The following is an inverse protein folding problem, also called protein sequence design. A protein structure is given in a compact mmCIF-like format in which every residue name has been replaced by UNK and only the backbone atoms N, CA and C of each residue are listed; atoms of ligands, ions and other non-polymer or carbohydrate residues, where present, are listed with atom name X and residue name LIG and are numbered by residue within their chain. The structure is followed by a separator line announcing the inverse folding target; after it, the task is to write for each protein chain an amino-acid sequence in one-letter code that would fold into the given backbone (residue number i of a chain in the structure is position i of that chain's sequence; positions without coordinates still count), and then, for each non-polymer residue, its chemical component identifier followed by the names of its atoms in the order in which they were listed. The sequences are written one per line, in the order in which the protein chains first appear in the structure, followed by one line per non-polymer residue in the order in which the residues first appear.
data_IF_278472728212
#
_entry.id   IF_278472728212
#
_cell.length_a   1.000
_cell.length_b   1.000
_cell.length_c   1.000
_cell.angle_alpha   90.00
_cell.angle_beta   90.00
_cell.angle_gamma   90.00
#
_symmetry.space_group_name_H-M   'P 1'
#
loop_
_entity.id
_entity.type
_entity.pdbx_description
1 polymer ?
#
# COMPACT_ATOMS: atom_id res chain seq x y z
N UNK A 1 63.34 -40.85 -1.33
CA UNK A 1 62.57 -40.01 -0.01
C UNK A 1 62.08 -38.95 -0.23
N UNK A 2 61.20 -38.57 -1.50
CA UNK A 2 61.67 -37.01 -1.44
C UNK A 2 59.83 -36.57 -2.17
N UNK A 3 58.89 -37.73 -2.06
CA UNK A 3 57.91 -37.55 -3.35
C UNK A 3 56.84 -37.77 -2.14
N UNK A 4 56.67 -37.83 -0.46
CA UNK A 4 55.29 -37.82 0.30
C UNK A 4 54.98 -37.09 1.17
N UNK A 5 55.51 -35.93 0.81
CA UNK A 5 55.57 -34.47 1.75
C UNK A 5 54.76 -33.79 0.82
N UNK A 6 54.17 -33.80 -0.51
CA UNK A 6 53.53 -32.76 -1.15
C UNK A 6 51.98 -32.78 -0.65
N UNK A 7 51.38 -34.15 -0.56
CA UNK A 7 49.91 -34.55 -0.29
C UNK A 7 49.60 -33.80 1.02
N UNK A 8 49.91 -33.46 2.06
CA UNK A 8 48.98 -33.01 3.06
C UNK A 8 48.79 -31.73 3.07
N UNK A 9 48.79 -30.96 2.51
CA UNK A 9 48.95 -29.16 2.57
C UNK A 9 48.24 -28.72 1.62
N UNK A 10 46.99 -29.68 0.86
CA UNK A 10 45.77 -29.49 0.02
C UNK A 10 44.44 -29.45 1.03
N UNK A 11 44.61 -29.71 1.81
CA UNK A 11 43.43 -30.07 2.87
C UNK A 11 42.76 -28.87 3.72
N UNK A 12 43.30 -28.22 3.89
CA UNK A 12 42.73 -27.07 5.24
C UNK A 12 42.49 -25.70 4.55
N UNK A 13 41.53 -25.63 3.55
CA UNK A 13 41.47 -24.63 2.69
C UNK A 13 39.98 -24.25 2.32
N UNK A 14 38.91 -25.50 2.98
CA UNK A 14 37.47 -25.14 2.62
C UNK A 14 36.87 -25.03 3.76
N UNK A 15 37.31 -24.94 4.90
CA UNK A 15 36.91 -24.42 6.16
C UNK A 15 36.26 -23.27 6.27
N UNK A 16 35.92 -22.04 6.17
CA UNK A 16 35.62 -20.88 5.86
C UNK A 16 34.93 -20.57 5.01
N UNK A 17 33.85 -20.33 5.68
CA UNK A 17 32.27 -19.41 5.27
C UNK A 17 31.48 -20.43 4.42
N UNK A 18 30.75 -20.96 5.99
CA UNK A 18 29.54 -21.10 5.87
C UNK A 18 28.86 -20.34 7.15
N UNK A 19 28.66 -18.92 6.82
CA UNK A 19 28.03 -17.94 7.70
C UNK A 19 26.70 -17.81 6.83
N UNK A 20 25.61 -18.09 7.63
CA UNK A 20 24.42 -18.03 6.61
C UNK A 20 24.61 -16.48 6.61
N UNK A 21 24.39 -16.42 5.31
CA UNK A 21 24.09 -14.97 4.90
C UNK A 21 22.57 -14.69 5.70
N UNK A 22 22.28 -13.84 6.70
CA UNK A 22 21.18 -13.49 7.22
C UNK A 22 20.70 -12.79 5.86
N UNK A 23 19.75 -13.55 5.34
CA UNK A 23 19.10 -13.02 4.07
C UNK A 23 17.90 -11.30 4.83
N UNK A 24 18.57 -10.67 4.38
CA UNK A 24 17.80 -9.00 5.08
C UNK A 24 16.66 -9.29 4.23
N UNK A 25 15.81 -9.68 5.36
CA UNK A 25 14.09 -9.81 5.02
C UNK A 25 14.40 -8.21 4.00
N UNK A 26 13.54 -8.18 3.17
CA UNK A 26 13.36 -6.46 2.35
C UNK A 26 12.68 -6.09 3.01
N UNK A 27 13.22 -4.94 3.52
CA UNK A 27 12.70 -4.07 4.43
C UNK A 27 11.37 -3.81 3.86
N UNK A 28 10.58 -3.92 5.06
CA UNK A 28 8.44 -3.40 4.37
C UNK A 28 8.61 -1.76 4.40
N UNK A 29 7.92 -1.63 3.40
CA UNK A 29 7.63 -0.12 2.87
C UNK A 29 6.94 0.34 4.32
N UNK A 30 6.75 1.71 4.11
CA UNK A 30 6.37 2.84 5.32
C UNK A 30 5.29 2.66 5.50
N UNK A 31 4.14 2.19 4.53
CA UNK A 31 3.30 2.16 4.84
C UNK A 31 2.07 1.07 4.87
N UNK A 32 3.17 0.00 5.36
CA UNK A 32 2.86 -1.83 5.46
C UNK A 32 1.54 -2.10 6.25
N UNK A 33 2.09 -1.06 7.23
CA UNK A 33 0.51 -1.21 8.51
C UNK A 33 -0.68 -0.86 7.48
N UNK A 34 -0.78 -0.40 6.39
CA UNK A 34 -2.52 0.15 5.87
C UNK A 34 -3.01 -0.79 5.04
N UNK A 35 -1.64 -2.28 4.81
CA UNK A 35 -1.94 -2.82 3.77
C UNK A 35 -3.48 -3.59 3.99
N UNK A 36 -3.96 -3.80 2.95
CA UNK A 36 -5.63 -4.76 3.00
C UNK A 36 -7.21 -3.53 3.03
N UNK A 37 -8.20 -3.55 2.70
CA UNK A 37 -9.10 -2.93 2.35
C UNK A 37 -9.57 -2.32 3.68
N UNK A 38 -9.94 -0.71 2.98
CA UNK A 38 -10.60 0.08 4.17
C UNK A 38 -11.82 0.39 3.06
N UNK A 39 -12.82 0.30 4.07
CA UNK A 39 -14.30 1.07 3.53
C UNK A 39 -15.13 2.39 4.53
N UNK A 40 -15.97 2.78 3.76
CA UNK A 40 -16.67 3.93 4.23
C UNK A 40 -16.47 5.37 3.88
N UNK A 41 -15.99 6.41 4.51
CA UNK A 41 -15.60 7.32 4.28
C UNK A 41 -16.79 8.71 3.68
N UNK A 42 -17.76 8.14 3.01
CA UNK A 42 -19.24 9.17 2.93
C UNK A 42 -19.97 8.95 4.35
N UNK A 43 -20.60 8.10 4.95
CA UNK A 43 -21.15 7.81 6.33
C UNK A 43 -19.77 7.48 7.55
N UNK A 44 -20.48 8.02 9.04
CA UNK A 44 -19.74 7.22 9.76
C UNK A 44 -19.75 5.45 9.95
N UNK A 45 -19.07 4.76 10.18
CA UNK A 45 -19.02 3.17 10.07
C UNK A 45 -19.97 3.12 11.37
N UNK A 46 -21.12 2.00 11.00
CA UNK A 46 -22.10 1.38 12.47
C UNK A 46 -21.04 0.44 13.28
N UNK A 47 -21.28 0.63 14.45
CA UNK A 47 -20.82 -0.20 15.35
C UNK A 47 -21.49 -1.66 15.04
N UNK A 48 -20.75 -2.88 14.33
CA UNK A 48 -21.05 -3.83 14.59
C UNK A 48 -21.54 -4.35 12.44
N UNK A 49 -21.22 -3.70 11.91
CA UNK A 49 -21.69 -3.98 10.42
C UNK A 49 -20.69 -5.03 9.84
N UNK A 50 -21.61 -5.68 8.98
CA UNK A 50 -21.25 -7.23 8.56
C UNK A 50 -20.25 -7.26 7.57
N UNK A 51 -19.08 -8.09 7.53
CA UNK A 51 -18.05 -8.21 6.48
C UNK A 51 -18.94 -7.84 5.12
N UNK A 52 -20.12 -8.19 4.38
CA UNK A 52 -20.97 -7.84 3.24
C UNK A 52 -21.12 -6.71 2.96
N UNK A 53 -21.62 -5.71 4.40
CA UNK A 53 -22.53 -4.77 4.55
C UNK A 53 -21.14 -3.43 4.32
N UNK A 54 -19.68 -4.21 5.11
CA UNK A 54 -18.21 -3.17 4.95
C UNK A 54 -18.31 -3.70 3.39
N UNK A 55 -18.01 -3.95 2.84
CA UNK A 55 -17.42 -4.47 1.31
C UNK A 55 -18.11 -3.56 0.45
N UNK A 56 -19.76 -3.69 0.68
CA UNK A 56 -20.99 -2.93 -0.33
C UNK A 56 -20.30 -0.95 -0.08
N UNK A 57 -19.76 -0.73 0.56
CA UNK A 57 -18.86 0.44 0.78
C UNK A 57 -18.39 1.39 -0.41
N UNK A 58 -17.77 2.24 -0.29
CA UNK A 58 -17.00 3.08 -1.17
C UNK A 58 -15.90 1.96 -0.18
N UNK A 59 -14.88 1.68 -1.14
CA UNK A 59 -13.80 1.44 -0.80
C UNK A 59 -12.02 1.71 -0.84
N UNK A 60 -11.15 1.75 -0.21
CA UNK A 60 -9.46 1.72 -0.66
C UNK A 60 -8.91 0.86 -0.15
N UNK A 61 -8.30 0.30 -0.74
CA UNK A 61 -7.13 -1.02 -1.10
C UNK A 61 -6.11 -0.80 -1.14
N UNK A 62 -5.10 -0.56 -0.07
CA UNK A 62 -3.62 -0.62 -0.04
C UNK A 62 -3.05 -1.40 -0.56
N UNK A 63 -2.42 -1.74 -1.39
CA UNK A 63 -0.90 -2.79 -1.71
C UNK A 63 0.32 -2.31 -1.55
N UNK A 64 1.10 -2.96 -2.06
CA UNK A 64 2.86 -2.57 -1.82
C UNK A 64 3.09 -1.23 -2.49
N UNK A 65 2.31 -1.63 -4.44
CA UNK A 65 3.21 -0.58 -4.89
C UNK A 65 1.72 0.12 -5.80
N UNK A 66 0.41 -0.15 -5.29
CA UNK A 66 -0.45 0.52 -5.73
C UNK A 66 -1.54 0.45 -4.59
N UNK A 67 -2.29 2.06 -4.67
CA UNK A 67 -3.60 1.98 -3.82
C UNK A 67 -4.83 2.04 -5.28
N UNK A 68 -5.46 1.48 -4.72
CA UNK A 68 -7.14 1.35 -5.37
C UNK A 68 -8.06 1.84 -4.29
N UNK A 69 -9.37 2.67 -5.56
CA UNK A 69 -10.37 2.78 -4.71
C UNK A 69 -11.33 2.66 -5.86
N UNK A 70 -12.64 2.55 -4.79
CA UNK A 70 -14.22 3.41 -5.45
C UNK A 70 -14.83 3.92 -4.38
N UNK A 71 -15.57 5.02 -5.24
CA UNK A 71 -16.41 5.88 -5.00
C UNK A 71 -17.68 5.31 -4.85
N UNK A 72 -18.86 5.78 -4.18
CA UNK A 72 -20.38 5.21 -4.71
C UNK A 72 -21.04 5.72 -5.97
N UNK A 73 -20.41 6.45 -6.70
CA UNK A 73 -20.53 6.73 -8.11
C UNK A 73 -19.68 6.00 -9.02
N UNK A 74 -18.51 5.29 -9.03
CA UNK A 74 -17.44 4.26 -10.02
C UNK A 74 -18.33 2.96 -9.67
N UNK A 75 -18.01 2.53 -11.05
CA UNK A 75 -18.61 0.91 -10.89
C UNK A 75 -16.97 0.52 -11.46
N UNK A 76 -15.78 0.72 -11.42
CA UNK A 76 -14.73 0.51 -11.86
C UNK A 76 -13.60 0.77 -10.64
N UNK A 77 -12.64 -0.08 -10.37
CA UNK A 77 -11.36 0.34 -9.18
C UNK A 77 -10.75 0.95 -9.96
N UNK A 78 -10.43 2.64 -9.33
CA UNK A 78 -9.57 3.13 -9.97
C UNK A 78 -8.04 3.04 -9.08
N UNK A 79 -7.16 2.88 -10.09
CA UNK A 79 -6.16 2.34 -9.60
C UNK A 79 -4.82 3.68 -9.82
N UNK A 80 -3.85 3.86 -8.75
CA UNK A 80 -3.27 4.78 -8.37
C UNK A 80 -1.68 4.41 -7.99
N UNK A 81 -0.64 4.02 -9.25
CA UNK A 81 0.71 3.72 -8.66
C UNK A 81 1.60 4.13 -7.60
N UNK A 82 1.87 3.84 -6.53
CA UNK A 82 2.97 4.52 -5.52
C UNK A 82 4.15 4.85 -6.44
N UNK A 83 4.60 5.89 -6.72
CA UNK A 83 5.92 6.64 -6.94
C UNK A 83 6.75 6.81 -5.65
N UNK A 84 6.15 7.48 -4.40
CA UNK A 84 6.47 7.50 -3.18
C UNK A 84 5.51 7.38 -2.13
N UNK A 85 5.97 6.76 -0.97
CA UNK A 85 5.70 6.44 -0.07
C UNK A 85 6.39 6.66 1.70
N UNK A 86 5.70 7.65 2.24
CA UNK A 86 6.56 8.14 3.32
C UNK A 86 6.03 7.71 5.15
N UNK A 87 6.82 7.73 6.09
CA UNK A 87 5.91 7.86 7.25
C UNK A 87 5.58 9.41 7.58
N UNK A 88 4.97 9.52 8.49
CA UNK A 88 4.70 10.95 9.09
C UNK A 88 4.10 10.53 10.43
N UNK A 89 4.13 11.45 11.37
CA UNK A 89 4.05 11.16 12.94
C UNK A 89 2.52 10.93 13.23
N UNK A 90 1.47 11.20 12.36
CA UNK A 90 -0.08 11.19 12.20
C UNK A 90 -0.38 9.73 11.26
N UNK A 91 0.39 9.20 10.81
CA UNK A 91 0.29 8.00 9.55
C UNK A 91 1.13 7.98 8.52
N UNK A 92 0.92 8.25 7.16
CA UNK A 92 1.16 8.14 6.03
C UNK A 92 1.21 9.10 4.89
N UNK A 93 2.40 9.68 4.26
CA UNK A 93 1.93 10.50 2.62
C UNK A 93 2.57 9.88 1.67
N UNK A 94 1.21 9.63 0.84
CA UNK A 94 1.61 9.13 -0.74
C UNK A 94 1.88 10.06 -1.61
N UNK A 95 2.93 9.90 -2.80
CA UNK A 95 2.65 10.45 -4.07
C UNK A 95 2.86 9.09 -5.23
N UNK A 96 1.77 9.45 -6.13
CA UNK A 96 1.15 8.99 -7.06
C UNK A 96 2.01 9.37 -8.34
N UNK A 97 2.50 8.39 -9.30
CA UNK A 97 2.31 8.52 -10.95
C UNK A 97 1.64 9.11 -11.44
N UNK A 98 2.12 10.45 -11.78
CA UNK A 98 1.24 11.18 -13.18
C UNK A 98 0.36 10.30 -14.40
N UNK A 99 -1.06 9.75 -13.50
CA UNK A 99 -2.09 9.74 -14.37
C UNK A 99 -2.26 10.23 -15.69
N UNK A 100 -1.16 9.88 -17.02
CA UNK A 100 -1.41 10.46 -18.14
C UNK A 100 -3.05 10.62 -18.23
N UNK A 101 -3.72 11.60 -18.68
CA UNK A 101 -4.61 12.00 -19.18
C UNK A 101 -5.14 10.72 -20.65
N UNK A 102 -6.31 9.83 -20.26
CA UNK A 102 -6.68 9.04 -21.24
C UNK A 102 -7.07 10.05 -22.38
N UNK A 103 -7.17 10.26 -23.44
CA UNK A 103 -7.42 11.01 -24.61
C UNK A 103 -8.37 9.90 -24.78
N UNK A 104 -9.36 9.86 -23.98
CA UNK A 104 -11.23 9.18 -24.84
C UNK A 104 -11.45 9.85 -26.29
N UNK A 105 -11.39 9.20 -27.34
CA UNK A 105 -11.46 8.99 -28.57
C UNK A 105 -12.83 10.21 -28.37
N UNK A 106 -14.01 9.83 -27.32
CA UNK A 106 -15.53 10.19 -27.62
C UNK A 106 -15.91 10.83 -26.35
N UNK A 107 -14.72 12.13 -25.76
CA UNK A 107 -15.31 13.04 -25.04
C UNK A 107 -15.95 12.98 -23.52
N UNK A 108 -15.67 11.40 -22.95
CA UNK A 108 -15.77 11.13 -21.43
C UNK A 108 -14.73 11.70 -21.10
N UNK A 109 -15.30 12.85 -20.52
CA UNK A 109 -14.42 13.18 -19.41
C UNK A 109 -14.17 11.81 -18.03
N UNK A 110 -13.09 11.21 -18.36
CA UNK A 110 -12.81 10.09 -17.23
C UNK A 110 -12.72 10.91 -15.58
N UNK A 111 -13.54 10.40 -14.55
CA UNK A 111 -13.27 11.25 -13.22
C UNK A 111 -12.03 11.46 -13.46
N UNK A 112 -11.10 12.67 -12.92
CA UNK A 112 -9.91 12.87 -12.65
C UNK A 112 -9.84 11.87 -11.65
N UNK A 113 -8.27 11.08 -12.16
CA UNK A 113 -7.96 10.31 -11.28
C UNK A 113 -7.36 10.77 -10.16
N UNK A 114 -8.03 10.34 -8.79
CA UNK A 114 -7.64 10.84 -7.35
C UNK A 114 -7.74 10.36 -6.26
N UNK A 115 -7.91 11.55 -5.15
CA UNK A 115 -9.20 11.01 -3.73
C UNK A 115 -9.76 12.23 -3.51
N UNK A 116 -9.97 13.36 -4.15
CA UNK A 116 -10.41 14.58 -4.44
C UNK A 116 -9.73 15.34 -3.27
N UNK A 117 -8.39 15.53 -2.79
CA UNK A 117 -7.89 16.14 -1.85
C UNK A 117 -7.15 17.21 -2.82
N UNK A 118 -6.12 17.73 -2.12
CA UNK A 118 -5.39 19.29 -2.56
C UNK A 118 -5.30 19.09 -3.68
N UNK A 119 -4.71 17.84 -4.67
CA UNK A 119 -4.43 17.28 -5.57
C UNK A 119 -4.72 15.78 -5.94
N UNK A 120 -4.57 15.51 -7.33
CA UNK A 120 -4.90 14.30 -7.82
C UNK A 120 -3.84 13.26 -7.40
N UNK A 121 -1.91 13.50 -7.32
CA UNK A 121 -1.66 12.74 -7.20
C UNK A 121 -0.28 12.88 -5.51
N UNK A 122 -1.16 13.26 -4.74
CA UNK A 122 -0.83 13.32 -3.52
C UNK A 122 -2.34 12.75 -2.55
N UNK A 123 -2.22 11.61 -1.66
CA UNK A 123 -3.06 11.08 -0.78
C UNK A 123 -2.28 11.09 0.69
N UNK A 124 -2.79 12.23 1.84
CA UNK A 124 -2.62 11.99 2.44
C UNK A 124 -3.20 10.52 4.11
N UNK A 125 -2.94 9.98 4.36
CA UNK A 125 -3.31 9.07 5.07
C UNK A 125 -3.05 9.75 7.09
N UNK A 126 -4.28 9.75 7.75
CA UNK A 126 -4.09 10.16 9.44
C UNK A 126 -4.39 8.37 9.72
N UNK A 127 -3.53 8.18 10.49
CA UNK A 127 -3.92 7.12 11.86
C UNK A 127 -4.96 7.40 13.39
N UNK A 128 -5.80 7.03 12.69
CA UNK A 128 -6.91 7.44 14.04
C UNK A 128 -7.11 6.33 15.20
N UNK A 129 -6.90 5.35 14.74
CA UNK A 129 -6.72 3.98 15.47
C UNK A 129 -6.33 2.89 15.21
N UNK A 130 -6.33 2.04 15.84
CA UNK A 130 -5.72 0.42 14.97
C UNK A 130 -6.60 -0.21 13.87
N UNK A 131 -7.81 0.49 13.62
CA UNK A 131 -8.86 -0.11 12.39
C UNK A 131 -9.13 0.93 11.95
N UNK A 132 -9.03 2.46 12.11
CA UNK A 132 -9.38 3.70 11.69
C UNK A 132 -8.70 4.74 10.72
N UNK A 133 -8.62 4.99 9.89
CA UNK A 133 -7.95 6.06 9.16
C UNK A 133 -9.21 7.05 8.60
N UNK A 134 -8.38 8.00 8.20
CA UNK A 134 -8.96 9.25 7.70
C UNK A 134 -8.57 10.01 6.39
N UNK A 135 -8.71 10.34 5.64
CA UNK A 135 -8.00 11.73 4.24
C UNK A 135 -8.62 12.82 4.39
N UNK A 136 -7.37 13.79 5.54
CA UNK A 136 -8.21 15.25 5.47
C UNK A 136 -7.70 15.75 4.54
N UNK A 137 -9.33 16.78 4.03
CA UNK A 137 -9.91 17.57 2.90
C UNK A 137 -9.61 17.22 1.56
N UNK A 138 -9.99 15.26 1.89
CA UNK A 138 -10.66 14.97 0.43
C UNK A 138 -11.92 14.62 0.27
N UNK A 139 -12.55 15.10 -0.55
CA UNK A 139 -13.82 15.30 -0.74
C UNK A 139 -14.69 13.94 -1.36
N UNK A 140 -14.21 12.59 -1.92
CA UNK A 140 -14.22 11.57 -2.06
C UNK A 140 -14.64 10.75 -0.53
N UNK A 141 -13.94 10.88 0.17
CA UNK A 141 -13.92 10.20 1.17
C UNK A 141 -13.82 11.28 2.55
N UNK A 142 -14.98 12.00 2.95
CA UNK A 142 -15.21 13.01 4.12
C UNK A 142 -15.12 12.54 5.20
N UNK A 143 -15.61 11.18 5.88
CA UNK A 143 -15.39 10.32 7.18
C UNK A 143 -14.39 9.82 7.12
N UNK A 144 -13.89 9.01 8.40
CA UNK A 144 -13.30 7.79 8.68
C UNK A 144 -13.51 6.49 7.71
N UNK A 145 -12.55 5.86 7.49
CA UNK A 145 -12.30 4.22 6.68
C UNK A 145 -12.04 3.42 8.13
N UNK A 146 -12.71 2.36 7.95
CA UNK A 146 -12.51 1.32 8.97
C UNK A 146 -12.40 0.02 8.32
N UNK A 147 -11.29 -0.55 8.75
CA UNK A 147 -10.69 -2.22 8.41
C UNK A 147 -11.77 -2.70 8.30
N UNK A 148 -12.19 -3.46 7.14
CA UNK A 148 -13.18 -4.67 6.87
C UNK A 148 -12.48 -5.98 7.87
N UNK A 149 -13.21 -6.52 9.01
CA UNK A 149 -12.61 -7.52 9.83
C UNK A 149 -12.81 -8.60 8.66
N UNK A 150 -12.31 -9.67 8.69
CA UNK A 150 -12.95 -11.18 7.87
C UNK A 150 -13.73 -12.09 8.50
N UNK A 151 -13.75 -11.84 9.81
CA UNK A 151 -14.19 -12.90 11.23
C UNK A 151 -15.65 -13.19 11.51
#
# INVERSE_FOLDING_TARGET
MRRFAVRLLASTLLGVAALPAAAQSPAQPPHSWLFGTWSGGIFPAPSGMTPQACLSQPIVIFTRDLVLRATITEQVLTQREIETARATPQGAEFRFAATGGGSGLLGASASRPGFGCEGPNVLRVQRRGENEISFPGCADFPNPLVRCQTR
#
